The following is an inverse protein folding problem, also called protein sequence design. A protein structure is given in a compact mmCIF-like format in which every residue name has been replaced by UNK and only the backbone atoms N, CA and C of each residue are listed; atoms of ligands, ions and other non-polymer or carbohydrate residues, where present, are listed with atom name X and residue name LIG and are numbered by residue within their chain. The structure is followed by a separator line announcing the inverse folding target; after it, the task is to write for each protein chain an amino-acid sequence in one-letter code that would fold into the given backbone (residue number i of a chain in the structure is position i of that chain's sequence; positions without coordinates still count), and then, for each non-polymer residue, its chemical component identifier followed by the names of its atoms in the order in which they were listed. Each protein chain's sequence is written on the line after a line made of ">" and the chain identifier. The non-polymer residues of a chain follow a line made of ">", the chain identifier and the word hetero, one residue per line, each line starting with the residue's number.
data_IF_324408660657
#
_entry.id   IF_324408660657
#
_cell.length_a   1.000
_cell.length_b   1.000
_cell.length_c   1.000
_cell.angle_alpha   90.00
_cell.angle_beta   90.00
_cell.angle_gamma   90.00
#
_symmetry.space_group_name_H-M   'P 1'
#
loop_
_entity.id
_entity.type
_entity.pdbx_description
1 polymer ?
#
# COMPACT_ATOMS: atom_id res chain seq x y z
N UNK A 1 -4.07 -4.46 -8.28
CA UNK A 1 -5.98 -4.92 -7.84
C UNK A 1 -5.45 -4.08 -6.65
N UNK A 2 -6.31 -2.90 -5.99
CA UNK A 2 -6.17 -2.36 -4.70
C UNK A 2 -7.46 -2.67 -3.60
N UNK A 3 -7.51 -2.85 -2.18
CA UNK A 3 -8.31 -3.14 -1.26
C UNK A 3 -8.20 -2.73 -0.28
N UNK A 4 -9.07 -1.47 0.31
CA UNK A 4 -9.23 -0.25 1.69
C UNK A 4 -10.10 -1.41 2.41
N UNK A 5 -9.79 -1.58 3.62
CA UNK A 5 -10.29 -2.12 4.72
C UNK A 5 -9.67 -1.04 6.19
N UNK A 6 -10.62 0.34 6.17
CA UNK A 6 -9.95 1.23 7.53
C UNK A 6 -11.31 1.43 8.25
N UNK A 7 -11.42 1.70 9.43
CA UNK A 7 -12.10 1.83 10.54
C UNK A 7 -12.02 3.19 10.44
N UNK A 8 -13.28 4.41 9.70
CA UNK A 8 -13.68 5.50 9.51
C UNK A 8 -13.12 6.43 10.89
N UNK A 9 -13.62 5.77 12.25
CA UNK A 9 -13.74 6.21 13.10
C UNK A 9 -12.20 6.26 14.29
N UNK A 10 -11.41 4.98 13.46
CA UNK A 10 -10.24 5.01 14.34
C UNK A 10 -8.24 5.23 13.67
N UNK A 11 -9.51 5.10 12.33
CA UNK A 11 -8.04 5.22 10.93
C UNK A 11 -6.88 3.66 10.88
N UNK A 12 -7.68 2.97 12.01
CA UNK A 12 -6.63 1.84 12.08
C UNK A 12 -7.23 0.99 11.00
N UNK A 13 -6.61 0.04 9.88
CA UNK A 13 -7.17 -1.13 8.97
C UNK A 13 -5.52 -1.28 8.10
N UNK A 14 -6.24 -1.79 7.21
CA UNK A 14 -5.49 -2.68 5.94
C UNK A 14 -5.24 -1.70 4.67
N UNK A 15 -4.75 -1.48 3.90
CA UNK A 15 -4.58 -1.60 2.21
C UNK A 15 -3.96 -2.61 2.00
N UNK A 16 -4.46 -3.25 0.54
CA UNK A 16 -3.37 -4.17 -0.38
C UNK A 16 -3.62 -4.10 -1.62
N UNK A 17 -2.07 -3.73 -2.19
CA UNK A 17 -2.19 -3.85 -3.13
C UNK A 17 -1.63 -5.06 -3.77
N UNK A 18 -1.82 -6.23 -5.23
CA UNK A 18 -1.52 -6.37 -5.89
C UNK A 18 -0.82 -5.86 -7.12
N UNK A 19 -0.04 -6.89 -7.70
CA UNK A 19 0.10 -6.76 -8.94
C UNK A 19 0.66 -8.19 -9.34
N UNK A 20 -0.55 -8.41 -10.80
CA UNK A 20 0.23 -10.00 -11.97
C UNK A 20 1.43 -9.29 -12.25
N UNK A 21 2.21 -9.94 -12.76
CA UNK A 21 3.40 -9.51 -13.58
C UNK A 21 3.42 -8.60 -15.04
N UNK A 22 4.18 -7.52 -15.06
CA UNK A 22 4.24 -7.05 -15.82
C UNK A 22 5.49 -7.18 -16.85
N UNK A 23 4.70 -7.91 -18.01
CA UNK A 23 5.71 -8.24 -19.08
C UNK A 23 4.95 -9.31 -19.66
N UNK A 24 5.27 -8.83 -21.18
CA UNK A 24 4.05 -9.63 -21.85
C UNK A 24 5.27 -10.57 -22.33
N UNK A 25 5.30 -12.14 -22.87
CA UNK A 25 5.66 -13.25 -22.59
C UNK A 25 6.97 -13.52 -23.10
N UNK A 26 7.36 -12.51 -23.54
CA UNK A 26 9.13 -12.26 -23.90
C UNK A 26 9.30 -11.40 -23.58
N UNK A 27 9.29 -10.42 -23.18
CA UNK A 27 9.79 -9.16 -21.99
C UNK A 27 10.21 -9.64 -20.89
N UNK A 28 11.78 -9.24 -20.40
CA UNK A 28 11.73 -8.98 -18.51
C UNK A 28 10.46 -8.72 -17.54
N UNK A 29 10.58 -9.45 -16.58
CA UNK A 29 9.73 -8.55 -15.71
C UNK A 29 9.65 -7.13 -15.50
N UNK A 30 9.40 -6.25 -16.30
CA UNK A 30 9.29 -4.63 -15.74
C UNK A 30 8.45 -4.52 -14.10
N UNK A 31 9.63 -3.56 -13.67
CA UNK A 31 8.99 -3.31 -12.65
C UNK A 31 7.59 -2.16 -12.32
N UNK A 32 6.82 -2.41 -11.70
CA UNK A 32 4.71 -1.61 -11.79
C UNK A 32 5.09 -0.99 -10.49
N UNK A 33 5.12 0.50 -10.89
CA UNK A 33 4.91 1.19 -9.78
C UNK A 33 3.35 1.66 -9.39
N UNK A 34 2.37 1.73 -8.34
CA UNK A 34 1.16 2.00 -8.17
C UNK A 34 1.28 3.11 -7.12
N UNK A 35 0.11 4.26 -7.05
CA UNK A 35 0.01 4.99 -5.99
C UNK A 35 -1.79 5.45 -5.97
N UNK A 36 -1.79 5.23 -4.91
CA UNK A 36 -2.79 5.11 -4.28
C UNK A 36 -3.74 6.58 -3.12
N UNK A 37 -4.45 6.98 -2.46
CA UNK A 37 -4.83 7.61 -1.39
C UNK A 37 -5.63 7.02 -1.01
N UNK A 38 -6.15 7.06 0.45
CA UNK A 38 -7.02 6.58 0.96
C UNK A 38 -8.40 6.97 1.20
N UNK A 39 -9.14 6.38 1.84
CA UNK A 39 -10.67 7.06 1.42
C UNK A 39 -10.83 7.96 3.08
N UNK A 40 -10.36 7.17 3.92
CA UNK A 40 -10.43 7.52 4.91
C UNK A 40 -8.67 8.15 5.47
N UNK A 41 -9.17 8.74 6.68
CA UNK A 41 -8.13 9.17 7.59
C UNK A 41 -7.58 7.88 7.94
N UNK A 42 -6.16 8.25 8.53
CA UNK A 42 -5.41 6.28 8.95
C UNK A 42 -4.62 6.77 10.13
N UNK A 43 -4.63 5.79 10.92
CA UNK A 43 -3.59 6.12 12.21
C UNK A 43 -2.12 6.37 11.93
N UNK A 44 -1.52 7.16 12.27
CA UNK A 44 0.31 7.14 11.78
C UNK A 44 1.36 6.43 12.63
N UNK A 45 0.52 5.30 13.04
CA UNK A 45 1.57 4.28 13.34
C UNK A 45 1.43 3.03 12.07
N UNK A 46 2.65 3.20 11.46
CA UNK A 46 2.27 2.64 9.85
C UNK A 46 3.37 1.54 10.13
N UNK A 47 2.91 0.36 9.40
CA UNK A 47 4.04 -0.87 9.02
C UNK A 47 3.62 -0.79 7.80
N UNK A 48 4.62 -1.81 6.77
CA UNK A 48 4.47 -1.68 5.61
C UNK A 48 5.60 -2.84 5.13
N UNK A 49 5.19 -4.19 3.81
CA UNK A 49 6.15 -5.04 3.62
C UNK A 49 7.05 -4.16 2.55
N UNK A 50 7.73 -4.97 2.33
CA UNK A 50 8.83 -4.28 1.04
C UNK A 50 8.33 -3.81 0.13
N UNK A 51 8.80 -3.13 -0.73
CA UNK A 51 7.85 -2.06 -1.89
C UNK A 51 6.70 -1.37 -1.54
N UNK A 52 7.18 -1.09 -0.27
CA UNK A 52 5.84 -0.08 0.24
C UNK A 52 6.45 1.52 0.89
N UNK A 53 5.60 2.40 0.78
CA UNK A 53 6.27 3.52 1.36
C UNK A 53 4.80 4.71 1.11
N UNK A 54 4.26 5.05 2.48
CA UNK A 54 3.03 5.86 3.00
C UNK A 54 3.82 7.60 3.30
N UNK A 55 3.08 8.23 2.98
CA UNK A 55 2.79 9.37 3.11
C UNK A 55 1.76 10.13 4.00
N UNK A 56 1.75 10.43 5.04
CA UNK A 56 0.57 11.45 5.56
C UNK A 56 -0.15 12.71 4.73
N UNK A 57 -1.15 12.63 4.14
CA UNK A 57 -1.13 14.41 4.24
C UNK A 57 -1.74 15.09 5.41
N UNK A 58 -1.94 16.53 4.45
CA UNK A 58 -2.48 17.61 5.25
C UNK A 58 -4.02 17.18 6.22
N UNK A 59 -4.63 16.40 5.58
CA UNK A 59 -6.11 15.50 5.56
C UNK A 59 -6.23 14.72 6.77
N UNK A 60 -5.27 14.14 7.31
CA UNK A 60 -4.54 12.68 7.27
C UNK A 60 -4.66 11.24 7.22
N UNK A 61 -5.34 11.34 5.13
CA UNK A 61 -5.06 10.49 4.64
C UNK A 61 -3.59 9.71 4.02
N UNK A 62 -3.60 8.50 3.67
CA UNK A 62 -2.34 8.02 3.57
C UNK A 62 -2.26 8.24 1.42
N UNK A 63 -1.33 8.75 1.69
CA UNK A 63 -0.94 8.71 -0.16
C UNK A 63 0.18 7.82 0.11
N UNK A 64 0.16 6.56 -0.47
CA UNK A 64 0.60 5.06 -0.56
C UNK A 64 1.46 4.65 -1.77
N UNK A 65 2.84 4.24 -2.06
CA UNK A 65 2.88 3.82 -3.49
C UNK A 65 4.07 2.97 -2.84
N UNK A 66 3.37 1.90 -4.00
CA UNK A 66 3.81 -0.03 -4.01
C UNK A 66 4.39 0.16 -5.14
N UNK A 67 6.00 -0.22 -4.97
CA UNK A 67 6.78 -1.30 -6.04
C UNK A 67 7.03 -2.42 -5.99
N UNK A 68 6.41 -2.92 -7.12
CA UNK A 68 6.47 -4.16 -7.62
C UNK A 68 7.62 -5.07 -8.43
N UNK A 69 8.91 -5.67 -8.38
CA UNK A 69 9.85 -5.70 -9.46
C UNK A 69 9.67 -7.23 -9.93
N UNK A 70 8.35 -7.85 -9.53
CA UNK A 70 7.43 -9.25 -10.19
C UNK A 70 6.12 -9.36 -9.02
N UNK A 71 5.06 -10.07 -9.65
CA UNK A 71 3.99 -10.51 -9.01
C UNK A 71 4.07 -10.79 -7.86
N UNK A 72 3.13 -10.07 -6.99
CA UNK A 72 3.09 -9.93 -5.41
C UNK A 72 2.33 -8.89 -4.91
N UNK A 73 2.52 -9.02 -3.47
CA UNK A 73 1.32 -8.40 -2.97
C UNK A 73 2.34 -7.43 -2.33
N UNK A 74 2.15 -5.79 -2.06
CA UNK A 74 2.40 -5.07 -0.79
C UNK A 74 1.54 -4.62 0.01
N UNK A 75 1.47 -4.70 1.35
CA UNK A 75 0.80 -4.44 2.10
C UNK A 75 0.76 -3.25 3.31
N UNK A 76 -0.23 -2.17 3.20
CA UNK A 76 -0.13 -1.50 4.35
C UNK A 76 -0.49 -1.18 5.52
N UNK A 77 -0.35 -1.27 7.08
CA UNK A 77 -0.88 -1.53 7.95
C UNK A 77 -1.08 -0.08 8.57
N UNK A 78 -2.25 -0.02 9.03
CA UNK A 78 -2.44 1.39 9.62
C UNK A 78 -2.94 0.99 11.26
N UNK A 79 -2.44 1.46 12.37
CA UNK A 79 -2.96 1.71 14.00
C UNK A 79 -1.97 0.32 14.60
N UNK A 80 -1.18 -0.41 13.68
CA UNK A 80 -0.11 -1.31 14.48
C UNK A 80 1.24 -0.69 14.98
N UNK A 81 1.77 -1.29 15.87
CA UNK A 81 3.08 -1.07 16.71
C UNK A 81 4.01 -1.63 16.05
N UNK A 82 4.91 -0.94 15.58
CA UNK A 82 6.32 -1.69 14.30
C UNK A 82 6.68 -2.89 14.82
N UNK A 83 6.52 -3.70 15.87
CA UNK A 83 6.94 -5.12 15.98
C UNK A 83 6.53 -5.87 14.92
N UNK A 84 6.63 -6.25 13.86
CA UNK A 84 6.29 -7.62 13.19
C UNK A 84 7.85 -8.26 12.55
#
# INVERSE_FOLDING_TARGET
>A
EIYEKINPETGCGVVVMFANSFGQPWSKPNEATFRYVTKHVVDRRVSTTEGGAVRIDHEGKADITAVFPDAGAVIFFFGVDSTL
#
